data_IF_781247966274
#
_entry.id   IF_781247966274
#
_cell.length_a   1.000
_cell.length_b   1.000
_cell.length_c   1.000
_cell.angle_alpha   90.00
_cell.angle_beta   90.00
_cell.angle_gamma   90.00
#
_symmetry.space_group_name_H-M   'P 1'
#
loop_
_entity.id
_entity.type
_entity.pdbx_description
1 polymer ?
#
# COMPACT_ATOMS: atom_id res chain seq x y z
N UNK A 1 20.23 -20.47 -14.89
CA UNK A 1 18.85 -19.18 -15.56
C UNK A 1 19.23 -18.32 -15.13
N UNK A 2 20.21 -17.59 -16.46
CA UNK A 2 20.43 -16.22 -16.11
C UNK A 2 20.46 -15.55 -17.35
N UNK A 3 19.01 -15.19 -18.12
CA UNK A 3 18.37 -14.53 -19.15
C UNK A 3 19.14 -13.05 -19.07
N UNK A 4 19.95 -12.81 -19.36
CA UNK A 4 20.72 -11.46 -19.80
C UNK A 4 19.82 -9.98 -20.19
N UNK A 5 18.50 -10.80 -20.82
CA UNK A 5 17.65 -9.32 -21.36
C UNK A 5 16.55 -9.05 -20.61
N UNK A 6 16.53 -9.16 -19.62
CA UNK A 6 14.88 -9.01 -18.64
C UNK A 6 15.41 -7.29 -18.65
N UNK A 7 14.61 -6.24 -19.27
CA UNK A 7 14.91 -5.20 -18.74
C UNK A 7 14.52 -5.14 -17.74
N UNK A 8 14.82 -4.11 -17.00
CA UNK A 8 14.98 -3.40 -15.18
C UNK A 8 13.35 -2.84 -14.85
N UNK A 9 12.61 -3.74 -15.05
CA UNK A 9 11.49 -3.87 -14.65
C UNK A 9 11.09 -3.06 -13.35
N UNK A 10 10.08 -1.65 -13.19
CA UNK A 10 9.72 -1.29 -12.44
C UNK A 10 8.72 -1.91 -11.70
N UNK A 11 8.92 -3.08 -11.41
CA UNK A 11 7.72 -4.07 -10.99
C UNK A 11 7.14 -3.42 -9.45
N UNK A 12 5.96 -3.79 -9.26
CA UNK A 12 5.24 -3.44 -7.94
C UNK A 12 5.67 -3.99 -7.03
N UNK A 13 6.40 -4.19 -6.67
CA UNK A 13 7.15 -4.97 -5.50
C UNK A 13 8.34 -4.36 -5.48
N UNK A 14 9.28 -3.46 -5.87
CA UNK A 14 10.28 -2.66 -5.86
C UNK A 14 9.48 -1.47 -5.59
N UNK A 15 8.40 -0.83 -6.40
CA UNK A 15 7.36 -0.09 -5.91
C UNK A 15 6.99 0.39 -4.36
N UNK A 16 6.50 -0.50 -4.04
CA UNK A 16 5.93 -0.95 -2.67
C UNK A 16 7.19 -0.73 -1.71
N UNK A 17 8.58 -1.22 -1.84
CA UNK A 17 10.13 -1.14 -1.11
C UNK A 17 10.01 -0.19 -1.08
N UNK A 18 10.19 0.66 -2.33
CA UNK A 18 11.03 2.23 -2.09
C UNK A 18 10.32 3.10 -1.40
N UNK A 19 9.09 2.53 -0.91
CA UNK A 19 8.37 3.75 -0.05
C UNK A 19 8.94 3.52 1.05
N UNK A 20 9.27 2.18 1.56
CA UNK A 20 9.93 1.93 3.33
C UNK A 20 11.33 2.68 3.44
N UNK A 21 11.90 2.77 2.05
CA UNK A 21 13.42 3.36 2.26
C UNK A 21 13.39 4.99 2.13
N UNK A 22 12.03 5.29 1.81
CA UNK A 22 12.12 6.91 1.54
C UNK A 22 11.28 7.39 2.91
N UNK A 23 10.56 6.11 3.56
CA UNK A 23 10.22 6.96 5.10
C UNK A 23 11.05 7.02 6.29
N UNK A 24 12.37 5.93 5.90
CA UNK A 24 13.66 5.58 6.90
C UNK A 24 14.41 7.29 6.69
N UNK A 25 14.68 7.54 5.31
CA UNK A 25 15.12 8.86 5.22
C UNK A 25 15.14 10.00 5.75
N UNK A 26 13.47 9.99 5.19
CA UNK A 26 12.65 11.11 5.39
C UNK A 26 12.04 11.69 6.72
N UNK A 27 11.58 10.20 7.64
CA UNK A 27 11.06 10.79 8.53
C UNK A 27 11.49 9.80 10.26
N UNK A 28 12.86 9.49 9.63
CA UNK A 28 14.01 9.12 10.87
C UNK A 28 13.80 7.60 11.23
N UNK A 29 13.38 6.88 10.26
CA UNK A 29 12.95 5.49 10.97
C UNK A 29 12.07 4.95 11.74
N UNK A 30 11.13 3.87 11.68
CA UNK A 30 10.27 3.20 12.53
C UNK A 30 11.22 2.95 14.12
N UNK A 31 10.58 3.44 14.74
CA UNK A 31 11.65 3.16 16.48
C UNK A 31 10.63 1.87 16.95
N UNK A 32 9.84 1.62 16.54
CA UNK A 32 8.86 0.72 17.15
C UNK A 32 8.68 -0.57 15.92
N UNK A 33 9.21 -1.13 15.56
CA UNK A 33 9.03 -2.31 14.55
C UNK A 33 8.26 -2.79 14.48
N UNK A 34 7.35 -3.67 15.19
CA UNK A 34 5.96 -4.36 15.26
C UNK A 34 4.88 -3.44 14.69
N UNK A 35 4.78 -2.73 15.47
CA UNK A 35 3.57 -1.84 15.66
C UNK A 35 3.79 -0.74 14.58
N UNK A 36 4.82 0.06 14.17
CA UNK A 36 4.48 1.23 13.20
C UNK A 36 4.73 0.61 11.97
N UNK A 37 5.25 -0.42 11.76
CA UNK A 37 5.97 -1.24 10.39
C UNK A 37 4.09 -1.71 10.12
N UNK A 38 3.50 -2.56 11.34
CA UNK A 38 2.52 -3.01 10.70
C UNK A 38 1.51 -1.54 10.50
N UNK A 39 1.21 -1.09 10.87
CA UNK A 39 0.34 0.45 10.80
C UNK A 39 0.67 0.94 9.59
N UNK A 40 2.22 1.32 9.04
CA UNK A 40 2.78 1.73 7.89
C UNK A 40 2.18 0.22 6.47
N UNK A 41 2.56 -1.09 6.46
CA UNK A 41 1.90 -1.94 5.93
C UNK A 41 0.75 -1.99 5.69
N UNK A 42 -0.41 -1.48 7.04
CA UNK A 42 -1.46 -2.11 6.93
C UNK A 42 -2.18 -0.82 6.01
N UNK A 43 -1.80 0.42 6.05
CA UNK A 43 -2.40 1.43 5.29
C UNK A 43 -1.90 1.46 4.04
N UNK A 44 -1.05 1.29 3.49
CA UNK A 44 -0.39 1.25 2.49
C UNK A 44 -1.36 -0.40 1.35
N UNK A 45 -1.63 -1.41 1.95
CA UNK A 45 -1.79 -2.21 1.81
C UNK A 45 -3.48 -1.86 1.12
N UNK A 46 -3.73 -1.10 1.73
CA UNK A 46 -5.40 -0.87 2.06
C UNK A 46 -5.52 -0.25 1.18
N UNK A 47 -4.29 0.70 1.00
CA UNK A 47 -4.51 2.17 -0.18
C UNK A 47 -4.49 1.14 -1.64
N UNK A 48 -3.28 0.24 -2.02
CA UNK A 48 -2.90 -0.51 -2.39
C UNK A 48 -4.36 -1.56 -3.44
N UNK A 49 -4.74 -1.93 -2.76
CA UNK A 49 -6.28 -2.79 -2.67
C UNK A 49 -7.53 -1.90 -3.34
N UNK A 50 -7.75 -1.11 -2.86
CA UNK A 50 -8.24 0.25 -3.14
C UNK A 50 -8.38 0.81 -4.28
N UNK A 51 -6.82 0.65 -4.69
CA UNK A 51 -6.65 1.28 -6.23
C UNK A 51 -6.57 0.41 -7.57
N UNK A 52 -6.02 -0.99 -6.94
CA UNK A 52 -7.07 -2.03 -7.37
C UNK A 52 -8.01 -2.33 -7.66
N UNK A 53 -8.65 -1.75 -6.90
CA UNK A 53 -10.95 -2.39 -7.48
C UNK A 53 -11.48 -0.78 -8.19
N UNK A 54 -10.63 0.17 -8.84
CA UNK A 54 -10.18 1.23 -9.06
C UNK A 54 -11.58 2.33 -8.69
N UNK A 55 -10.78 2.08 -7.29
CA UNK A 55 -11.79 2.84 -6.12
C UNK A 55 -11.06 4.02 -5.84
N UNK A 56 -11.77 5.66 -5.59
CA UNK A 56 -11.45 6.44 -5.71
C UNK A 56 -10.26 6.96 -4.63
N UNK A 57 -9.43 7.06 -4.29
CA UNK A 57 -8.54 6.95 -3.17
C UNK A 57 -8.94 7.79 -1.61
N UNK A 58 -8.62 9.34 -2.60
CA UNK A 58 -9.71 10.24 -1.71
C UNK A 58 -10.94 9.75 -1.06
N UNK A 59 -11.99 9.38 -1.60
CA UNK A 59 -13.11 8.98 -1.00
C UNK A 59 -12.86 8.16 -0.07
N UNK A 60 -12.38 6.76 -0.92
CA UNK A 60 -11.58 5.66 0.41
C UNK A 60 -10.95 6.19 1.86
N UNK A 61 -10.02 7.07 1.70
CA UNK A 61 -9.61 7.50 3.03
C UNK A 61 -10.25 8.42 3.65
N UNK A 62 -11.20 9.18 3.42
CA UNK A 62 -12.15 10.36 3.77
C UNK A 62 -13.12 8.83 4.47
N UNK A 63 -14.02 8.13 3.83
CA UNK A 63 -15.39 7.21 4.15
C UNK A 63 -14.62 6.84 5.46
N UNK A 64 -12.80 5.65 5.71
CA UNK A 64 -12.23 5.30 6.58
C UNK A 64 -11.93 5.96 7.90
N UNK A 65 -11.77 7.04 6.95
CA UNK A 65 -11.44 8.74 8.36
C UNK A 65 -12.80 8.35 9.52
N UNK A 66 -13.99 8.49 8.30
CA UNK A 66 -14.96 8.73 9.14
C UNK A 66 -15.47 7.44 9.51
N UNK A 67 -15.04 6.72 9.72
CA UNK A 67 -15.87 5.05 10.43
C UNK A 67 -16.13 4.14 9.32
N UNK A 68 -16.48 4.54 8.22
CA UNK A 68 -17.14 3.61 7.18
C UNK A 68 -16.20 3.29 6.07
N UNK A 69 -16.19 2.09 6.47
CA UNK A 69 -15.16 1.59 5.66
C UNK A 69 -15.69 0.41 4.96
N UNK A 70 -17.48 0.08 4.55
CA UNK A 70 -18.30 -0.58 3.99
C UNK A 70 -18.14 -0.59 2.33
N UNK A 71 -17.72 0.66 1.98
CA UNK A 71 -17.10 0.43 0.49
C UNK A 71 -16.05 -0.12 -0.03
N UNK A 72 -15.39 -0.44 0.83
CA UNK A 72 -14.20 -1.44 0.67
C UNK A 72 -14.55 -2.98 0.74
N UNK A 73 -15.33 -3.09 1.64
CA UNK A 73 -16.05 -5.11 1.70
C UNK A 73 -17.34 -5.01 0.48
N UNK A 74 -17.85 -4.05 0.62
CA UNK A 74 -18.96 -4.46 -0.34
C UNK A 74 -18.16 -4.69 -2.20
N UNK A 75 -17.32 -4.28 -2.36
CA UNK A 75 -16.18 -4.48 -3.71
C UNK A 75 -15.57 -6.10 -3.68
N UNK A 76 -15.99 -6.41 -2.52
CA UNK A 76 -14.95 -7.91 -2.33
C UNK A 76 -16.14 -9.03 -2.48
N UNK A 77 -17.07 -8.58 -2.09
CA UNK A 77 -18.42 -9.17 -2.38
C UNK A 77 -19.23 -9.96 -3.70
N UNK A 78 -18.48 -8.96 -4.74
CA UNK A 78 -19.14 -9.10 -5.66
C UNK A 78 -18.12 -10.02 -6.89
N UNK A 79 -17.77 -11.22 -6.26
CA UNK A 79 -17.64 -11.96 -7.31
C UNK A 79 -18.32 -13.44 -7.21
#
# INVERSE_FOLDING_TARGET
>A
MTEPHVAFTNNQAERDLRMIKCRQEISGGLRCFDFAVSLFANIRSFLSTASKHGLHLLEVITKSLLGNTSVFLASLTTS
#
